data_IF_979595039471
#
_entry.id   IF_979595039471
#
_cell.length_a   1.000
_cell.length_b   1.000
_cell.length_c   1.000
_cell.angle_alpha   90.00
_cell.angle_beta   90.00
_cell.angle_gamma   90.00
#
_symmetry.space_group_name_H-M   'P 1'
#
loop_
_entity.id
_entity.type
_entity.pdbx_description
1 polymer ?
#
# COMPACT_ATOMS: atom_id res chain seq x y z
N UNK A 1 3.85 8.33 -10.15
CA UNK A 1 4.79 7.59 -9.78
C UNK A 1 5.87 7.79 -8.97
N UNK A 2 6.16 7.42 -8.32
CA UNK A 2 7.42 7.25 -7.62
C UNK A 2 8.50 6.67 -8.11
N UNK A 3 9.70 6.61 -7.48
CA UNK A 3 10.87 5.76 -7.57
C UNK A 3 11.01 4.80 -6.58
N UNK A 4 10.74 3.59 -6.94
CA UNK A 4 10.46 2.45 -5.53
C UNK A 4 11.71 2.32 -4.34
N UNK A 5 12.24 3.38 -4.40
CA UNK A 5 13.41 3.30 -3.14
C UNK A 5 13.37 5.11 -2.73
N UNK A 6 12.47 5.77 -3.03
CA UNK A 6 12.58 7.08 -2.16
C UNK A 6 11.48 7.13 -1.29
N UNK A 7 10.37 6.91 -1.69
CA UNK A 7 8.77 6.85 -0.97
C UNK A 7 8.11 6.05 -0.93
N UNK A 8 7.45 5.75 0.30
CA UNK A 8 7.13 4.70 0.99
C UNK A 8 5.65 5.26 2.30
N UNK A 9 4.66 4.63 2.17
CA UNK A 9 3.56 5.56 3.00
C UNK A 9 2.74 6.09 2.31
N UNK A 10 1.81 6.95 3.12
CA UNK A 10 0.95 7.86 2.57
C UNK A 10 1.76 9.59 2.89
N UNK A 11 0.68 10.23 1.96
CA UNK A 11 0.83 11.68 2.39
C UNK A 11 -0.40 12.24 3.09
N UNK A 12 -0.28 13.62 3.35
CA UNK A 12 -1.47 14.22 3.66
C UNK A 12 -3.20 14.25 3.68
N UNK A 13 -2.74 13.45 2.31
CA UNK A 13 -3.98 14.03 1.29
C UNK A 13 -4.56 12.06 1.42
N UNK A 14 -3.84 11.27 2.03
CA UNK A 14 -3.85 9.63 1.63
C UNK A 14 -3.47 9.64 0.31
N UNK A 15 -2.91 9.81 -0.03
CA UNK A 15 -2.11 9.84 -1.81
C UNK A 15 -0.97 8.58 -1.16
N UNK A 16 -1.38 6.91 -1.59
CA UNK A 16 -0.14 6.28 -0.87
C UNK A 16 1.53 5.99 -2.10
N UNK A 17 2.26 5.94 -1.76
CA UNK A 17 3.40 5.72 -2.77
C UNK A 17 3.12 4.08 -3.15
N UNK A 18 3.48 4.43 -4.42
CA UNK A 18 3.55 3.19 -5.28
C UNK A 18 2.70 2.11 -5.93
N UNK A 19 1.66 3.29 -5.88
CA UNK A 19 -0.26 3.09 -6.10
C UNK A 19 -0.04 2.29 -7.67
N UNK A 20 -0.53 1.18 -8.02
CA UNK A 20 -0.74 0.33 -9.16
C UNK A 20 -2.20 -0.11 -9.55
N UNK A 21 -2.43 0.49 -10.70
CA UNK A 21 -3.71 -0.73 -10.83
C UNK A 21 -3.20 -1.38 -11.99
N UNK A 22 -3.60 -2.80 -12.10
CA UNK A 22 -3.54 -3.54 -12.99
C UNK A 22 -5.39 -3.99 -13.64
N UNK A 23 -5.14 -3.79 -14.87
CA UNK A 23 -6.23 -4.31 -15.42
C UNK A 23 -6.35 -5.49 -16.60
N UNK A 24 -6.58 -6.60 -16.46
CA UNK A 24 -6.85 -7.48 -17.08
C UNK A 24 -8.37 -7.32 -18.21
N UNK A 25 -8.06 -7.51 -19.43
CA UNK A 25 -8.90 -7.16 -20.54
C UNK A 25 -9.18 -8.56 -20.94
N UNK A 26 -9.82 -9.04 -21.16
CA UNK A 26 -10.54 -10.15 -22.29
C UNK A 26 -11.49 -10.05 -23.36
N UNK A 27 -10.95 -10.46 -24.60
CA UNK A 27 -11.61 -10.67 -25.69
C UNK A 27 -12.51 -11.56 -26.24
N UNK A 28 -13.70 -12.11 -26.26
CA UNK A 28 -14.18 -13.36 -26.64
C UNK A 28 -14.97 -13.07 -27.64
N UNK A 29 -14.96 -13.29 -28.93
CA UNK A 29 -16.17 -12.81 -29.62
C UNK A 29 -17.03 -11.68 -29.96
N UNK A 30 -17.75 -11.84 -29.11
CA UNK A 30 -18.80 -10.67 -28.90
C UNK A 30 -18.73 -10.19 -27.70
N UNK A 31 -17.79 -10.05 -27.20
CA UNK A 31 -18.03 -9.89 -25.40
C UNK A 31 -16.42 -9.34 -25.46
N UNK A 32 -16.86 -8.31 -24.65
CA UNK A 32 -15.41 -7.73 -23.64
C UNK A 32 -15.60 -7.47 -22.22
N UNK A 33 -14.60 -8.10 -21.31
CA UNK A 33 -14.75 -8.04 -19.67
C UNK A 33 -13.40 -7.58 -18.98
N UNK A 34 -13.28 -6.69 -18.36
CA UNK A 34 -12.37 -6.46 -17.50
C UNK A 34 -12.46 -6.48 -16.63
N UNK A 35 -11.35 -7.02 -15.67
CA UNK A 35 -11.11 -7.52 -14.15
C UNK A 35 -9.90 -6.45 -13.90
N UNK A 36 -10.17 -5.48 -12.51
CA UNK A 36 -8.93 -4.57 -12.10
C UNK A 36 -8.52 -5.46 -11.14
N UNK A 37 -7.47 -4.93 -10.71
CA UNK A 37 -6.91 -5.04 -9.41
C UNK A 37 -6.04 -4.05 -8.51
N UNK A 38 -5.54 -3.57 -7.86
CA UNK A 38 -5.21 -2.62 -7.43
C UNK A 38 -4.03 -2.94 -5.99
N UNK A 39 -2.75 -2.44 -6.48
CA UNK A 39 -1.78 -2.27 -5.21
C UNK A 39 -1.00 -1.20 -4.55
N UNK A 40 -0.89 -0.79 -3.73
CA UNK A 40 -0.20 0.21 -3.14
C UNK A 40 0.49 -0.32 -2.16
N UNK A 41 1.68 1.12 -1.26
CA UNK A 41 2.06 0.72 0.14
C UNK A 41 1.06 1.03 1.20
N UNK A 42 1.64 0.00 2.17
CA UNK A 42 0.56 0.60 3.56
C UNK A 42 0.03 1.86 3.64
N UNK A 43 -0.90 2.45 4.10
CA UNK A 43 -1.52 3.60 3.98
C UNK A 43 -0.97 4.34 5.11
N UNK A 44 0.29 3.99 5.83
CA UNK A 44 0.62 4.76 7.18
C UNK A 44 1.80 5.73 6.48
N UNK A 45 2.01 6.48 7.93
CA UNK A 45 3.37 7.59 7.75
C UNK A 45 4.73 6.82 8.19
N UNK A 46 4.86 6.14 7.20
CA UNK A 46 6.21 5.22 7.26
C UNK A 46 7.44 5.50 6.16
N UNK A 47 8.36 5.08 6.68
CA UNK A 47 9.81 4.90 5.80
C UNK A 47 10.74 3.76 6.15
N UNK A 48 11.69 3.46 5.62
CA UNK A 48 12.66 2.73 5.31
C UNK A 48 14.01 2.90 4.93
N UNK A 49 14.52 3.04 6.14
CA UNK A 49 15.63 4.00 5.59
C UNK A 49 16.66 3.09 5.33
N UNK A 50 17.27 3.03 3.91
CA UNK A 50 18.92 3.22 3.18
C UNK A 50 18.48 1.12 3.10
N UNK A 51 19.52 0.79 1.98
CA UNK A 51 19.56 -0.58 1.41
C UNK A 51 20.60 -0.84 1.81
N UNK A 52 20.89 -0.82 3.55
CA UNK A 52 22.13 -1.33 3.78
C UNK A 52 21.69 -3.21 4.95
N UNK A 53 22.37 -3.98 3.93
CA UNK A 53 22.32 -5.52 3.96
C UNK A 53 22.51 -5.81 5.78
N UNK A 54 21.31 -5.77 6.39
CA UNK A 54 20.73 -6.34 7.31
C UNK A 54 19.70 -5.28 8.52
N UNK A 55 19.52 -4.07 7.88
CA UNK A 55 18.85 -3.42 8.57
C UNK A 55 17.38 -2.75 7.92
N UNK A 56 16.49 -3.91 7.57
CA UNK A 56 15.25 -3.34 6.69
C UNK A 56 13.97 -2.91 8.10
N UNK A 57 14.42 -2.45 8.74
CA UNK A 57 13.18 -1.82 9.87
C UNK A 57 12.78 -0.55 9.33
N UNK A 58 11.13 -1.20 9.63
CA UNK A 58 10.43 0.06 9.38
C UNK A 58 10.73 1.02 10.97
N UNK A 59 10.02 2.50 10.04
CA UNK A 59 10.34 3.67 11.16
C UNK A 59 8.90 4.17 10.84
N UNK A 60 8.04 4.37 12.00
CA UNK A 60 6.74 5.15 11.82
C UNK A 60 7.58 7.01 11.66
N UNK A 61 7.03 7.55 10.28
CA UNK A 61 7.96 9.02 10.64
C UNK A 61 6.39 9.87 11.27
N UNK A 62 5.39 9.50 11.77
CA UNK A 62 4.64 10.12 12.40
C UNK A 62 3.98 9.23 13.57
N UNK A 63 2.99 9.91 14.16
CA UNK A 63 2.35 9.67 15.52
C UNK A 63 0.89 8.86 14.80
N UNK A 64 0.23 7.80 15.77
CA UNK A 64 -0.82 6.67 15.19
C UNK A 64 -1.87 7.28 14.87
N UNK A 65 -2.37 8.95 14.97
CA UNK A 65 -3.27 9.60 14.97
C UNK A 65 -3.66 10.18 13.73
N UNK A 66 -2.07 10.86 13.66
CA UNK A 66 -1.99 11.46 11.97
C UNK A 66 -2.24 10.51 10.92
N UNK A 67 -1.95 9.15 10.82
CA UNK A 67 -2.15 7.62 10.40
C UNK A 67 -3.04 7.23 10.40
N UNK A 68 -3.93 7.78 11.27
CA UNK A 68 -5.56 7.22 11.09
C UNK A 68 -6.68 8.24 10.12
N UNK A 69 -6.08 9.64 10.05
CA UNK A 69 -6.75 10.18 8.72
C UNK A 69 -6.60 10.31 7.72
N UNK A 70 -4.85 9.92 7.52
CA UNK A 70 -4.74 9.68 6.24
C UNK A 70 -5.08 8.16 6.02
N UNK A 71 -5.31 7.29 6.74
CA UNK A 71 -6.22 5.78 5.59
C UNK A 71 -6.83 6.15 5.91
N UNK A 72 -7.98 7.10 7.11
CA UNK A 72 -9.17 7.19 6.26
C UNK A 72 -9.58 7.45 5.06
N UNK A 73 -8.85 8.54 4.48
CA UNK A 73 -8.61 9.43 3.34
C UNK A 73 -8.49 8.23 2.51
N UNK A 74 -7.55 7.93 2.68
CA UNK A 74 -7.18 7.00 1.58
C UNK A 74 -8.32 5.66 1.10
N UNK A 75 -8.91 4.74 2.06
CA UNK A 75 -10.07 3.84 2.04
C UNK A 75 -11.24 4.33 1.40
N UNK A 76 -11.50 5.71 2.04
CA UNK A 76 -13.17 6.32 0.88
C UNK A 76 -12.37 6.46 -0.50
N UNK A 77 -11.26 7.09 -0.89
CA UNK A 77 -10.80 7.48 -2.01
C UNK A 77 -10.93 6.03 -2.99
N UNK A 78 -10.55 5.40 -1.89
CA UNK A 78 -10.66 3.73 -2.98
C UNK A 78 -11.81 3.18 -3.18
N UNK A 79 -12.49 3.27 -2.13
CA UNK A 79 -14.46 2.97 -2.21
C UNK A 79 -15.19 3.87 -2.75
N UNK A 80 -14.67 4.88 -3.22
CA UNK A 80 -15.69 5.79 -3.94
C UNK A 80 -15.66 5.46 -5.48
N UNK A 81 -13.58 5.03 -5.66
CA UNK A 81 -13.45 4.76 -7.01
C UNK A 81 -13.60 3.37 -7.48
N UNK A 82 -13.67 2.31 -6.80
CA UNK A 82 -13.77 1.02 -6.75
C UNK A 82 -14.63 0.25 -6.46
N UNK A 83 -15.82 0.81 -5.65
CA UNK A 83 -16.91 0.09 -4.98
C UNK A 83 -16.60 -0.45 -3.40
N UNK A 84 -16.68 -2.32 -3.76
CA UNK A 84 -16.27 -3.29 -2.40
C UNK A 84 -14.61 -3.33 -2.74
N UNK A 85 -14.28 -3.51 -1.65
CA UNK A 85 -12.63 -3.80 -1.53
C UNK A 85 -12.55 -5.01 -0.57
N UNK A 86 -11.70 -5.97 -1.32
CA UNK A 86 -10.97 -6.69 -0.29
C UNK A 86 -9.76 -6.94 -0.12
N UNK A 87 -8.67 -6.27 1.14
CA UNK A 87 -7.79 -5.92 1.40
C UNK A 87 -6.81 -7.32 1.65
N UNK A 88 -6.21 -7.60 1.06
CA UNK A 88 -4.89 -8.98 1.11
C UNK A 88 -3.68 -7.98 1.82
N UNK A 89 -3.75 -9.06 3.33
CA UNK A 89 -2.31 -8.63 3.48
C UNK A 89 -1.21 -9.63 3.72
N UNK A 90 -0.23 -9.97 3.15
CA UNK A 90 0.65 -11.40 3.11
C UNK A 90 1.79 -11.00 3.71
N UNK A 91 2.03 -10.37 5.11
CA UNK A 91 3.12 -10.16 6.21
C UNK A 91 2.96 -11.36 7.10
N UNK A 92 4.32 -11.94 7.23
CA UNK A 92 4.35 -13.37 7.94
C UNK A 92 4.61 -12.80 9.27
N UNK A 93 3.96 -13.70 10.25
CA UNK A 93 3.79 -12.96 11.98
C UNK A 93 4.59 -14.15 12.54
N UNK A 94 5.76 -14.12 12.00
CA UNK A 94 7.61 -15.11 12.76
C UNK A 94 7.83 -14.04 14.07
N UNK A 95 7.42 -14.18 15.29
CA UNK A 95 7.95 -13.45 16.25
C UNK A 95 9.42 -14.00 16.13
N UNK A 96 10.31 -15.26 15.40
CA UNK A 96 11.57 -15.49 15.71
C UNK A 96 11.88 -14.91 14.46
N UNK A 97 12.56 -13.75 14.29
CA UNK A 97 13.74 -12.88 13.80
C UNK A 97 12.99 -11.73 13.41
N UNK A 98 13.31 -10.42 13.74
CA UNK A 98 12.58 -9.29 13.67
C UNK A 98 13.16 -8.80 12.73
N UNK A 99 12.87 -8.82 11.06
CA UNK A 99 12.85 -8.04 10.43
C UNK A 99 11.47 -7.41 10.30
N UNK A 100 11.09 -6.34 11.18
CA UNK A 100 9.89 -5.34 11.00
C UNK A 100 9.76 -5.18 9.28
N UNK A 101 8.43 -6.26 9.53
CA UNK A 101 8.01 -5.98 7.96
C UNK A 101 7.09 -4.55 8.11
N UNK A 102 5.75 -4.19 7.24
CA UNK A 102 5.28 -3.18 6.97
C UNK A 102 3.89 -3.20 7.70
N UNK A 103 4.04 -4.13 8.74
CA UNK A 103 2.98 -4.95 9.79
C UNK A 103 3.74 -4.14 11.10
N UNK A 104 2.96 -2.84 11.86
CA UNK A 104 2.83 -3.02 13.08
C UNK A 104 1.41 -3.24 13.46
#
# INVERSE_FOLDING_TARGET
AGTRFNVRGVNDDGNVANFVETEQAIYMDNEITSYLQIRGSVPLFWEQPGVQVGSHKVKMSRGPESSVSAFDKHLMYIKERYGHQAIVNLLGTSLIGSKEGEAM
#
